data_IF_744624224926
#
_entry.id   IF_744624224926
#
_cell.length_a   1.000
_cell.length_b   1.000
_cell.length_c   1.000
_cell.angle_alpha   90.00
_cell.angle_beta   90.00
_cell.angle_gamma   90.00
#
_symmetry.space_group_name_H-M   'P 1'
#
loop_
_entity.id
_entity.type
_entity.pdbx_description
1 polymer ?
#
# COMPACT_ATOMS: atom_id res chain seq x y z
N UNK A 1 28.81 65.45 23.01
CA UNK A 1 27.41 64.87 23.17
C UNK A 1 26.43 64.23 22.17
N UNK A 2 26.42 64.74 20.67
CA UNK A 2 25.40 63.91 19.87
C UNK A 2 26.05 62.82 19.56
N UNK A 3 27.49 62.77 19.17
CA UNK A 3 27.75 61.83 18.24
C UNK A 3 27.40 60.10 19.36
N UNK A 4 27.72 60.39 20.31
CA UNK A 4 27.61 59.79 21.64
C UNK A 4 25.97 59.24 21.39
N UNK A 5 25.14 60.24 21.43
CA UNK A 5 24.10 59.45 20.96
C UNK A 5 23.02 58.87 20.17
N UNK A 6 23.53 59.46 19.20
CA UNK A 6 23.47 58.84 17.82
C UNK A 6 24.20 57.11 17.91
N UNK A 7 25.49 57.15 18.26
CA UNK A 7 25.79 55.84 18.37
C UNK A 7 25.20 55.00 19.26
N UNK A 8 24.40 55.27 20.12
CA UNK A 8 23.50 54.56 21.11
C UNK A 8 22.79 54.25 20.19
N UNK A 9 22.06 55.38 19.83
CA UNK A 9 20.67 55.03 19.17
C UNK A 9 20.79 53.79 18.13
N UNK A 10 21.81 53.89 17.06
CA UNK A 10 22.11 53.00 15.94
C UNK A 10 22.48 51.13 16.78
N UNK A 11 23.35 51.21 17.74
CA UNK A 11 23.00 50.10 18.13
C UNK A 11 22.15 49.39 18.98
N UNK A 12 21.06 50.13 19.69
CA UNK A 12 19.59 49.70 19.80
C UNK A 12 19.03 49.31 18.54
N UNK A 13 18.95 50.70 17.37
CA UNK A 13 18.23 50.07 16.10
C UNK A 13 18.72 48.40 15.68
N UNK A 14 20.00 48.46 15.89
CA UNK A 14 20.52 47.03 15.19
C UNK A 14 20.51 45.96 15.60
N UNK A 15 20.31 46.10 17.19
CA UNK A 15 19.29 45.13 17.60
C UNK A 15 18.19 44.56 17.65
N UNK A 16 17.34 45.63 17.52
CA UNK A 16 16.21 45.16 17.23
C UNK A 16 15.79 44.60 15.62
N UNK A 17 16.71 45.37 14.46
CA UNK A 17 16.85 44.48 13.42
C UNK A 17 17.43 43.15 13.21
N UNK A 18 17.81 42.88 14.34
CA UNK A 18 18.00 41.34 14.44
C UNK A 18 17.97 40.26 15.08
N UNK A 19 16.88 40.85 16.49
CA UNK A 19 15.86 40.48 16.94
C UNK A 19 14.85 40.21 16.00
N UNK A 20 13.92 40.74 14.66
CA UNK A 20 13.18 40.90 14.25
C UNK A 20 13.59 39.84 12.72
N UNK A 21 14.88 40.16 12.28
CA UNK A 21 15.22 39.46 11.40
C UNK A 21 15.58 37.83 11.95
N UNK A 22 15.95 37.61 13.02
CA UNK A 22 15.79 36.03 14.00
C UNK A 22 14.31 35.73 13.90
N UNK A 23 13.67 36.45 14.36
CA UNK A 23 11.78 36.01 14.42
C UNK A 23 11.03 35.75 12.82
N UNK A 24 11.57 36.62 11.96
CA UNK A 24 10.96 36.60 10.30
C UNK A 24 11.91 34.63 10.38
N UNK A 25 13.10 34.48 10.54
CA UNK A 25 13.78 33.44 10.34
C UNK A 25 12.85 32.02 10.79
N UNK A 26 12.71 32.63 12.13
CA UNK A 26 11.43 31.30 12.61
C UNK A 26 9.62 31.17 11.78
N UNK A 27 9.72 32.28 11.45
CA UNK A 27 8.13 32.46 11.00
C UNK A 27 8.16 31.74 9.42
N UNK A 28 9.33 32.19 8.99
CA UNK A 28 9.33 31.22 7.03
C UNK A 28 9.76 29.99 7.33
N UNK A 29 10.47 29.63 8.36
CA UNK A 29 10.94 28.09 8.91
C UNK A 29 9.59 27.46 9.24
N UNK A 30 8.76 28.26 10.32
CA UNK A 30 7.82 27.43 10.85
C UNK A 30 6.45 27.20 9.53
N UNK A 31 6.26 27.87 8.54
CA UNK A 31 5.35 28.39 7.42
C UNK A 31 5.62 27.30 5.84
N UNK A 32 7.41 26.64 5.96
CA UNK A 32 7.59 26.21 5.18
C UNK A 32 7.18 24.76 5.80
N UNK A 33 7.82 24.27 6.95
CA UNK A 33 7.63 23.09 8.09
C UNK A 33 6.12 22.82 7.47
N UNK A 34 4.91 23.84 7.99
CA UNK A 34 3.14 23.30 7.75
C UNK A 34 3.24 23.39 6.31
N UNK A 35 3.40 24.12 5.53
CA UNK A 35 3.49 23.79 3.86
C UNK A 35 3.79 22.27 3.46
N UNK A 36 5.60 21.70 3.75
CA UNK A 36 5.66 20.47 3.78
C UNK A 36 4.78 19.60 4.46
N UNK A 37 4.40 19.80 5.76
CA UNK A 37 3.33 18.26 6.34
C UNK A 37 2.17 18.18 5.56
N UNK A 38 1.30 19.50 5.21
CA UNK A 38 -0.01 19.42 4.07
C UNK A 38 0.36 18.67 3.32
N UNK A 39 1.51 19.18 2.55
CA UNK A 39 2.23 18.60 1.34
C UNK A 39 2.05 16.89 1.06
N UNK A 40 2.50 16.65 2.36
CA UNK A 40 2.60 15.14 2.83
C UNK A 40 1.20 14.42 3.15
N UNK A 41 0.29 15.01 4.14
CA UNK A 41 -0.48 14.58 4.20
C UNK A 41 -1.45 14.71 2.98
N UNK A 42 -1.58 15.02 2.30
CA UNK A 42 -2.38 15.17 0.60
C UNK A 42 -1.47 14.37 0.12
N UNK A 43 -0.47 13.71 -0.34
CA UNK A 43 0.26 12.52 -0.77
C UNK A 43 -0.18 11.81 -0.04
N UNK A 44 -0.28 11.02 1.12
CA UNK A 44 -0.30 10.07 1.61
C UNK A 44 -1.94 9.75 1.52
N UNK A 45 -2.68 10.58 1.16
CA UNK A 45 -4.36 10.76 0.94
C UNK A 45 -4.53 10.29 -0.49
N UNK A 46 -3.86 10.55 -1.48
CA UNK A 46 -3.19 9.93 -2.88
C UNK A 46 -2.90 9.08 -3.12
N UNK A 47 -1.97 8.30 -2.33
CA UNK A 47 -1.50 6.99 -2.32
C UNK A 47 -2.40 5.66 -1.88
N UNK A 48 -3.11 6.22 -0.07
CA UNK A 48 -4.15 5.82 0.14
C UNK A 48 -5.25 5.22 -0.84
N UNK A 49 -5.94 6.09 -1.72
CA UNK A 49 -7.08 6.14 -1.89
C UNK A 49 -6.65 5.37 -3.07
N UNK A 50 -5.31 5.25 -4.10
CA UNK A 50 -4.82 4.40 -4.74
C UNK A 50 -4.88 2.82 -4.70
N UNK A 51 -4.45 2.32 -3.19
CA UNK A 51 -4.53 1.26 -2.78
C UNK A 51 -5.87 0.91 -2.22
N UNK A 52 -6.90 1.83 -1.74
CA UNK A 52 -8.00 1.36 -1.66
C UNK A 52 -8.70 1.00 -2.85
N UNK A 53 -8.36 1.50 -4.21
CA UNK A 53 -8.78 0.55 -5.53
C UNK A 53 -8.21 -0.51 -5.89
N UNK A 54 -7.08 -0.77 -5.54
CA UNK A 54 -6.11 -2.48 -5.49
C UNK A 54 -7.07 -2.72 -4.60
N UNK A 55 -7.06 -2.44 -3.24
CA UNK A 55 -7.93 -3.71 -2.43
C UNK A 55 -9.36 -4.20 -3.12
N UNK A 56 -9.87 -3.03 -3.63
CA UNK A 56 -11.63 -2.88 -4.46
C UNK A 56 -11.33 -4.04 -5.67
N UNK A 57 -10.21 -3.89 -6.17
CA UNK A 57 -9.82 -5.06 -7.08
C UNK A 57 -8.91 -6.34 -7.00
N UNK A 58 -9.03 -6.75 -5.80
CA UNK A 58 -9.13 -7.82 -4.78
C UNK A 58 -7.23 -7.69 -5.23
N UNK A 59 -6.33 -7.17 -5.65
CA UNK A 59 -4.96 -6.65 -5.92
C UNK A 59 -4.12 -7.07 -4.76
N UNK A 60 -4.33 -6.31 -3.40
CA UNK A 60 -3.43 -5.84 -2.77
C UNK A 60 -4.48 -6.29 -1.29
N UNK A 61 -3.80 -6.53 -0.14
CA UNK A 61 -5.25 -6.94 0.91
C UNK A 61 -4.99 -5.59 1.81
N UNK A 62 -6.36 -5.30 2.23
CA UNK A 62 -6.31 -4.18 3.28
C UNK A 62 -5.11 -4.17 4.63
N UNK A 63 -4.70 -5.13 4.97
CA UNK A 63 -3.38 -4.41 5.80
C UNK A 63 -2.45 -4.39 5.14
N UNK A 64 -2.19 -4.97 4.01
CA UNK A 64 -1.30 -3.99 3.21
C UNK A 64 -0.99 -2.81 2.97
N UNK A 65 -2.10 -1.86 3.30
CA UNK A 65 -2.78 -0.67 2.57
C UNK A 65 -1.17 0.85 3.26
N UNK A 66 -1.10 0.33 4.54
CA UNK A 66 0.05 1.12 5.06
C UNK A 66 1.21 0.88 4.57
N UNK A 67 1.73 -0.27 4.23
CA UNK A 67 3.09 -1.03 3.54
C UNK A 67 3.28 -0.38 2.32
N UNK A 68 2.07 -0.44 1.51
CA UNK A 68 2.58 0.07 0.08
C UNK A 68 2.44 1.51 0.46
N UNK A 69 1.89 2.22 1.26
CA UNK A 69 1.19 3.48 1.08
C UNK A 69 3.00 4.49 1.23
N UNK A 70 3.67 3.45 2.82
CA UNK A 70 5.22 3.94 3.14
C UNK A 70 5.69 3.48 1.94
N UNK A 71 5.53 2.60 1.10
CA UNK A 71 6.65 2.35 0.09
C UNK A 71 6.66 3.26 -1.22
N UNK A 72 5.80 3.92 -1.28
CA UNK A 72 5.32 5.02 -2.75
C UNK A 72 5.96 6.45 -2.10
N UNK A 73 5.74 6.25 -0.91
CA UNK A 73 6.09 7.50 0.05
C UNK A 73 7.69 7.43 0.01
N UNK A 74 8.29 6.43 0.03
CA UNK A 74 10.41 5.98 0.35
C UNK A 74 10.56 6.38 -1.40
N UNK A 75 9.34 6.09 -2.43
CA UNK A 75 9.89 6.30 -3.86
C UNK A 75 10.28 7.90 -4.26
N UNK A 76 8.66 8.00 -3.85
CA UNK A 76 8.73 9.61 -4.06
C UNK A 76 9.62 10.39 -3.40
N UNK A 77 10.26 10.36 -2.44
CA UNK A 77 11.24 11.09 -2.08
C UNK A 77 12.91 10.45 -2.36
N UNK A 78 12.53 9.53 -2.91
CA UNK A 78 13.78 9.05 -3.93
C UNK A 78 14.20 9.56 -5.44
N UNK A 79 12.73 9.90 -6.04
CA UNK A 79 12.42 10.73 -7.08
C UNK A 79 12.79 11.92 -7.39
N UNK A 80 12.04 12.08 -5.86
CA UNK A 80 12.55 14.04 -5.79
C UNK A 80 14.05 14.33 -5.09
N UNK A 81 14.96 13.76 -4.69
CA UNK A 81 16.21 13.67 -4.74
C UNK A 81 16.97 13.47 -6.22
N UNK A 82 16.58 12.04 -7.15
CA UNK A 82 16.74 12.15 -8.50
C UNK A 82 16.64 13.28 -8.97
N UNK A 83 15.51 14.17 -9.52
CA UNK A 83 15.23 15.58 -10.31
C UNK A 83 15.95 16.44 -10.25
N UNK A 84 16.83 16.50 -8.67
CA UNK A 84 17.68 17.36 -8.21
C UNK A 84 19.46 17.27 -9.04
N UNK A 85 19.24 15.85 -9.74
CA UNK A 85 20.45 15.40 -10.06
C UNK A 85 20.27 15.57 -11.80
N UNK A 86 18.90 15.41 -12.08
CA UNK A 86 18.99 15.94 -13.56
C UNK A 86 18.82 14.99 -14.31
N UNK A 87 18.51 13.79 -13.83
CA UNK A 87 18.22 12.39 -15.12
C UNK A 87 16.98 12.30 -14.71
N UNK A 88 16.30 12.12 -16.70
CA UNK A 88 15.09 11.70 -16.69
C UNK A 88 14.68 10.44 -16.91
N UNK A 89 14.83 9.65 -15.78
CA UNK A 89 14.25 8.22 -15.81
C UNK A 89 12.99 8.00 -15.33
N UNK A 90 11.85 7.01 -15.86
CA UNK A 90 10.95 7.38 -15.45
C UNK A 90 10.64 6.88 -13.93
N UNK A 91 9.83 7.76 -13.38
CA UNK A 91 10.15 7.78 -11.68
C UNK A 91 9.37 6.93 -11.41
N UNK A 92 10.27 6.59 -9.98
CA UNK A 92 10.19 4.79 -9.24
C UNK A 92 8.97 4.90 -8.75
N UNK A 93 8.56 5.86 -8.75
CA UNK A 93 7.13 5.77 -8.24
C UNK A 93 5.56 5.49 -8.95
N UNK A 94 5.95 6.51 -10.00
CA UNK A 94 5.05 5.26 -11.49
C UNK A 94 5.01 4.22 -11.84
N UNK A 95 6.90 3.72 -12.04
CA UNK A 95 6.73 2.48 -12.44
C UNK A 95 6.14 1.69 -11.09
N UNK A 96 6.50 1.62 -9.86
CA UNK A 96 6.09 0.82 -8.62
C UNK A 96 4.19 0.76 -8.86
N UNK A 97 3.44 1.81 -9.14
CA UNK A 97 2.09 1.93 -8.99
C UNK A 97 1.74 1.25 -10.67
N UNK A 98 2.36 1.25 -11.35
CA UNK A 98 2.17 0.60 -12.49
C UNK A 98 2.49 -0.93 -12.47
N UNK A 99 3.22 -1.53 -11.63
CA UNK A 99 3.77 -3.14 -11.19
C UNK A 99 2.64 -3.25 -10.52
N UNK A 100 2.16 -2.57 -9.42
CA UNK A 100 0.85 -2.73 -8.61
C UNK A 100 -0.41 -2.75 -9.62
N UNK A 101 -0.59 -2.09 -10.17
CA UNK A 101 -1.64 -1.84 -11.22
C UNK A 101 -1.60 -3.18 -12.06
N UNK A 102 -0.59 -3.67 -12.57
CA UNK A 102 -0.22 -5.00 -13.23
C UNK A 102 -0.38 -6.46 -12.40
N UNK A 103 -0.35 -5.98 -11.59
CA UNK A 103 -0.64 -7.78 -10.42
C UNK A 103 -1.71 -8.71 -10.92
N UNK A 104 -2.05 -9.60 -11.13
CA UNK A 104 -2.90 -10.53 -11.21
C UNK A 104 -3.87 -10.26 -9.71
N UNK A 105 -4.71 -10.52 -9.53
CA UNK A 105 -5.75 -10.56 -8.67
C UNK A 105 -4.97 -11.47 -7.36
N UNK A 106 -4.97 -10.94 -6.04
CA UNK A 106 -4.30 -11.75 -5.35
C UNK A 106 -5.47 -12.50 -4.54
N UNK A 107 -5.77 -13.25 -4.59
CA UNK A 107 -6.60 -14.33 -4.59
C UNK A 107 -6.26 -14.28 -3.09
N UNK A 108 -7.03 -14.00 -2.31
CA UNK A 108 -7.08 -14.28 -0.46
C UNK A 108 -6.56 -16.08 -0.38
N UNK A 109 -5.41 -15.71 -0.32
CA UNK A 109 -4.47 -17.07 0.72
C UNK A 109 -5.34 -16.78 1.67
N UNK A 110 -6.07 -17.59 2.25
CA UNK A 110 -6.63 -17.33 4.01
C UNK A 110 -5.72 -17.07 4.38
N UNK A 111 -5.83 -16.86 5.91
CA UNK A 111 -4.77 -16.35 7.41
C UNK A 111 -3.81 -17.64 7.37
N UNK A 112 -2.62 -17.31 6.93
CA UNK A 112 -1.40 -17.97 7.43
C UNK A 112 -0.74 -19.36 6.80
N UNK A 113 -0.27 -18.94 5.61
CA UNK A 113 1.21 -19.70 5.40
C UNK A 113 2.23 -18.80 5.24
N UNK A 114 2.65 -18.88 6.30
CA UNK A 114 4.32 -18.93 6.99
C UNK A 114 5.10 -19.54 5.92
N UNK A 115 5.80 -19.04 4.86
CA UNK A 115 6.57 -20.42 4.34
C UNK A 115 7.69 -20.95 5.47
N UNK A 116 7.35 -21.81 5.79
CA UNK A 116 8.51 -22.66 6.49
C UNK A 116 8.86 -23.40 5.75
N UNK A 117 10.39 -23.42 5.24
CA UNK A 117 11.35 -23.82 4.70
C UNK A 117 11.22 -25.37 4.48
N UNK A 118 10.65 -25.87 5.86
CA UNK A 118 10.73 -27.44 6.36
C UNK A 118 9.28 -28.43 5.86
N UNK A 119 8.88 -27.88 5.55
CA UNK A 119 7.37 -29.11 4.76
C UNK A 119 8.05 -29.21 3.60
N UNK A 120 8.83 -29.66 2.65
CA UNK A 120 8.81 -30.56 1.80
C UNK A 120 8.96 -31.90 2.17
N UNK A 121 7.30 -32.33 2.39
CA UNK A 121 6.64 -33.70 3.05
C UNK A 121 5.53 -33.71 2.52
N UNK A 122 5.37 -35.06 1.66
CA UNK A 122 4.45 -36.01 0.63
C UNK A 122 3.31 -34.75 0.47
N UNK A 123 3.12 -34.14 -0.47
CA UNK A 123 2.36 -33.79 -1.67
C UNK A 123 1.90 -35.13 -2.12
N UNK A 124 1.28 -35.99 -1.37
CA UNK A 124 0.75 -37.29 -1.96
C UNK A 124 -1.00 -37.92 -1.15
N UNK A 125 -1.26 -37.11 -0.34
CA UNK A 125 -2.36 -37.53 -0.19
C UNK A 125 -3.59 -36.36 0.74
N UNK A 126 -3.56 -35.65 -0.08
CA UNK A 126 -4.82 -33.98 -0.42
C UNK A 126 -5.88 -34.68 -1.46
N UNK A 127 -6.10 -35.21 -1.22
CA UNK A 127 -7.45 -35.65 -2.72
C UNK A 127 -7.84 -36.58 -1.81
N UNK A 128 -9.36 -36.04 -1.42
CA UNK A 128 -10.34 -36.97 -0.95
C UNK A 128 -11.32 -36.17 0.00
N UNK A 129 -11.21 -35.21 0.29
CA UNK A 129 -11.93 -34.39 1.28
C UNK A 129 -12.51 -33.04 1.44
N UNK A 130 -12.26 -32.71 0.32
CA UNK A 130 -13.04 -31.49 -0.12
C UNK A 130 -14.04 -31.57 -0.68
N UNK A 131 -15.46 -31.48 -0.22
CA UNK A 131 -16.65 -31.35 -1.15
C UNK A 131 -17.43 -30.97 -2.64
N UNK A 132 -16.35 -29.68 -2.65
CA UNK A 132 -16.56 -28.59 -4.19
C UNK A 132 -15.52 -29.57 -5.05
N UNK A 133 -14.15 -30.02 -4.55
CA UNK A 133 -13.40 -30.75 -5.20
C UNK A 133 -14.12 -31.94 -5.54
N UNK A 134 -14.75 -32.66 -5.12
CA UNK A 134 -15.27 -33.62 -5.16
C UNK A 134 -16.47 -33.51 -6.30
N UNK A 135 -17.43 -32.22 -6.39
CA UNK A 135 -18.05 -32.16 -6.82
C UNK A 135 -17.75 -31.89 -8.18
N UNK A 136 -16.88 -31.05 -8.44
CA UNK A 136 -16.18 -30.47 -9.62
C UNK A 136 -15.86 -31.67 -10.45
N UNK A 137 -14.74 -32.72 -9.58
CA UNK A 137 -14.44 -33.52 -10.34
C UNK A 137 -15.93 -34.84 -11.13
N UNK A 138 -16.90 -35.05 -10.54
CA UNK A 138 -18.03 -35.38 -11.03
C UNK A 138 -19.11 -34.67 -12.06
N UNK A 139 -18.68 -33.36 -12.07
CA UNK A 139 -18.71 -32.55 -13.09
C UNK A 139 -18.20 -32.62 -14.25
N UNK A 140 -16.70 -32.53 -14.23
CA UNK A 140 -15.71 -32.89 -15.13
C UNK A 140 -16.11 -34.36 -15.93
N UNK A 141 -15.94 -35.41 -14.62
CA UNK A 141 -16.37 -36.63 -15.41
C UNK A 141 -17.38 -36.70 -16.33
N UNK A 142 -18.54 -36.15 -16.24
CA UNK A 142 -19.85 -35.88 -16.71
C UNK A 142 -19.64 -35.71 -17.83
N UNK A 143 -18.73 -34.64 -17.79
CA UNK A 143 -18.95 -33.64 -19.63
C UNK A 143 -17.40 -32.94 -19.28
N UNK A 144 -16.52 -34.40 -20.46
CA UNK A 144 -15.18 -34.06 -21.08
C UNK A 144 -14.46 -32.96 -21.10
N UNK A 145 -15.06 -31.82 -21.70
CA UNK A 145 -14.96 -31.30 -22.19
C UNK A 145 -14.69 -29.59 -21.35
N UNK A 146 -15.38 -29.51 -19.82
CA UNK A 146 -15.58 -28.42 -18.89
C UNK A 146 -13.96 -28.48 -18.51
N UNK A 147 -13.51 -27.41 -17.94
CA UNK A 147 -12.37 -26.82 -17.36
C UNK A 147 -12.39 -27.02 -15.92
N UNK A 148 -11.54 -27.48 -15.06
CA UNK A 148 -11.96 -27.71 -13.66
C UNK A 148 -12.54 -26.52 -13.23
N UNK A 149 -12.14 -24.96 -13.61
CA UNK A 149 -12.83 -23.85 -13.30
C UNK A 149 -14.12 -24.02 -13.49
N UNK A 150 -14.59 -24.39 -14.66
CA UNK A 150 -16.66 -24.41 -14.59
C UNK A 150 -16.81 -25.34 -14.17
N UNK A 151 -16.05 -26.25 -13.87
CA UNK A 151 -16.68 -27.33 -13.00
C UNK A 151 -17.08 -26.92 -11.38
N UNK A 152 -15.62 -26.16 -10.94
CA UNK A 152 -16.00 -25.71 -9.81
C UNK A 152 -17.09 -24.54 -9.62
N UNK A 153 -17.35 -23.82 -11.04
CA UNK A 153 -17.96 -22.94 -10.49
C UNK A 153 -20.02 -23.10 -10.68
N UNK A 154 -20.22 -24.37 -11.42
CA UNK A 154 -21.04 -25.27 -11.58
C UNK A 154 -21.58 -26.29 -10.40
N UNK A 155 -20.39 -26.42 -10.07
CA UNK A 155 -20.66 -26.98 -8.39
C UNK A 155 -21.35 -26.15 -7.72
N UNK A 156 -20.95 -24.61 -7.76
CA UNK A 156 -21.06 -24.08 -6.59
C UNK A 156 -22.83 -23.36 -7.10
N UNK A 157 -22.89 -23.02 -7.83
CA UNK A 157 -24.48 -23.06 -8.89
C UNK A 157 -25.20 -24.21 -8.23
N UNK A 158 -24.97 -25.30 -8.44
CA UNK A 158 -25.91 -26.57 -7.86
C UNK A 158 -25.82 -26.32 -6.46
N UNK A 159 -24.80 -26.43 -5.64
CA UNK A 159 -25.08 -26.40 -3.87
C UNK A 159 -23.95 -24.91 -3.78
N UNK A 160 -24.57 -24.08 -3.09
CA UNK A 160 -23.48 -22.67 -2.54
C UNK A 160 -23.25 -23.57 -1.23
N UNK A 161 -23.87 -24.00 -0.38
CA UNK A 161 -23.40 -24.62 0.74
C UNK A 161 -21.96 -25.43 1.02
N UNK A 162 -21.61 -25.46 -0.27
CA UNK A 162 -19.89 -26.27 -0.33
C UNK A 162 -19.01 -25.75 -0.52
N UNK A 163 -19.21 -24.20 0.23
CA UNK A 163 -18.22 -23.51 0.42
C UNK A 163 -17.91 -23.23 2.20
N UNK A 164 -19.40 -22.99 2.83
CA UNK A 164 -19.45 -22.83 3.94
C UNK A 164 -18.63 -23.60 5.14
N UNK A 165 -17.02 -23.80 5.10
CA UNK A 165 -16.31 -24.53 5.83
C UNK A 165 -16.52 -24.14 7.54
N UNK A 166 -17.22 -23.00 7.77
CA UNK A 166 -17.24 -22.19 8.81
C UNK A 166 -18.69 -22.61 9.31
N UNK A 167 -19.50 -23.51 8.93
CA UNK A 167 -20.84 -24.11 9.49
C UNK A 167 -20.63 -25.80 9.69
N UNK A 168 -19.35 -26.62 9.13
CA UNK A 168 -19.52 -27.96 9.28
C UNK A 168 -19.06 -28.35 10.78
N UNK A 169 -18.83 -27.09 11.54
CA UNK A 169 -18.15 -27.81 13.02
C UNK A 169 -19.28 -27.44 14.08
N UNK A 170 -20.64 -27.02 13.79
CA UNK A 170 -21.75 -26.63 14.26
C UNK A 170 -22.63 -28.08 14.68
N UNK A 171 -22.13 -29.15 14.14
CA UNK A 171 -22.77 -30.47 14.37
C UNK A 171 -21.91 -31.54 14.62
N UNK A 172 -21.23 -32.17 15.74
CA UNK A 172 -21.18 -33.27 16.76
C UNK A 172 -20.90 -32.60 17.87
#
# INVERSE_FOLDING_TARGET
ADQAKEIVDLKAGNETLTAANATLTDTVKNQLDAAESKATDGRKTEFKTFCDKLVVGGIIKPVDIDTHVDTMELKFQADKAEFKDGKTETPKLDAYKNVLSAMPFSVPVGDRHVASKDKVADSKKVGAKDPLDIAARKIMSANKGVTYRDAVAQAYDEDPSLYDVDNQTAKE
#
